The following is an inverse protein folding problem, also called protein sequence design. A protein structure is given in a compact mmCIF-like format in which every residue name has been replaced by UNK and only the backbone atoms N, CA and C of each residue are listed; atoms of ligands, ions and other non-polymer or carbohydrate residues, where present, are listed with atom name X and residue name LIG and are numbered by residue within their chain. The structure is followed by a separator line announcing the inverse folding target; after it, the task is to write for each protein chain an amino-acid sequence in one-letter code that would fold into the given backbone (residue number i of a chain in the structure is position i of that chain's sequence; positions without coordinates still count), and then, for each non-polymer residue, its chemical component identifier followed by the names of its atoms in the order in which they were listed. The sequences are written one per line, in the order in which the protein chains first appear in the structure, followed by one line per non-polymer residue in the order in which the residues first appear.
data_IF_430316679238
#
_entry.id   IF_430316679238
#
_cell.length_a   1.000
_cell.length_b   1.000
_cell.length_c   1.000
_cell.angle_alpha   90.00
_cell.angle_beta   90.00
_cell.angle_gamma   90.00
#
_symmetry.space_group_name_H-M   'P 1'
#
loop_
_entity.id
_entity.type
_entity.pdbx_description
1 polymer ?
#
# COMPACT_ATOMS: atom_id res chain seq x y z
N UNK A 1 6.94 -11.15 -2.47
CA UNK A 1 6.76 -9.66 -2.28
C UNK A 1 5.86 -9.18 -3.29
N UNK A 2 4.86 -8.36 -3.24
CA UNK A 2 4.00 -7.99 -4.74
C UNK A 2 3.82 -6.06 -4.70
N UNK A 3 3.79 -5.81 -6.17
CA UNK A 3 3.89 -4.48 -6.45
C UNK A 3 1.86 -4.14 -6.02
N UNK A 4 1.70 -3.27 -5.69
CA UNK A 4 0.16 -2.65 -5.48
C UNK A 4 0.29 -1.57 -5.87
N UNK A 5 -0.58 -1.13 -6.58
CA UNK A 5 -0.76 0.14 -7.51
C UNK A 5 -2.44 0.61 -6.95
N UNK A 6 -2.34 1.54 -6.61
CA UNK A 6 -4.01 2.17 -6.11
C UNK A 6 -4.49 3.70 -6.40
N UNK A 7 -5.48 3.37 -7.18
CA UNK A 7 -6.19 4.25 -8.21
C UNK A 7 -7.31 5.17 -7.40
N UNK A 8 -7.98 6.68 -7.46
CA UNK A 8 -8.75 7.38 -6.54
C UNK A 8 -8.95 8.54 -7.12
N UNK A 9 -10.28 8.78 -6.83
CA UNK A 9 -10.39 10.28 -7.23
C UNK A 9 -10.07 11.07 -6.16
N UNK A 10 -9.67 11.28 -5.43
CA UNK A 10 -9.55 12.03 -3.88
C UNK A 10 -8.41 11.16 -3.17
N UNK A 11 -7.49 12.19 -2.43
CA UNK A 11 -6.08 11.60 -1.73
C UNK A 11 -6.81 11.21 -0.33
N UNK A 12 -7.97 11.46 0.00
CA UNK A 12 -8.80 11.14 1.09
C UNK A 12 -8.86 9.34 0.61
N UNK A 13 -9.89 8.90 -0.36
CA UNK A 13 -9.94 7.79 -0.52
C UNK A 13 -8.84 6.69 -0.47
N UNK A 14 -7.39 7.61 -1.29
CA UNK A 14 -6.45 6.34 -1.33
C UNK A 14 -5.77 6.26 0.17
N UNK A 15 -5.78 6.92 1.10
CA UNK A 15 -5.47 7.18 2.21
C UNK A 15 -6.31 6.08 2.93
N UNK A 16 -7.30 6.28 3.15
CA UNK A 16 -8.47 5.17 3.47
C UNK A 16 -8.37 4.08 3.26
N UNK A 17 -7.75 3.45 1.96
CA UNK A 17 -8.07 2.53 1.45
C UNK A 17 -6.67 1.56 1.82
N UNK A 18 -5.58 2.65 1.71
CA UNK A 18 -4.50 2.32 2.30
C UNK A 18 -4.71 1.97 3.88
N UNK A 19 -5.23 2.49 4.80
CA UNK A 19 -5.49 1.96 6.39
C UNK A 19 -6.27 0.74 6.04
N UNK A 20 -7.48 0.82 5.20
CA UNK A 20 -8.09 -0.69 4.97
C UNK A 20 -7.57 -1.71 4.95
N UNK A 21 -6.10 -1.91 4.36
CA UNK A 21 -5.51 -2.78 3.34
C UNK A 21 -4.52 -3.09 4.78
N UNK A 22 -3.99 -2.13 5.26
CA UNK A 22 -3.12 -2.61 6.35
C UNK A 22 -3.81 -3.02 7.90
N UNK A 23 -5.14 -2.62 7.77
CA UNK A 23 -5.98 -2.98 9.55
C UNK A 23 -6.62 -4.00 9.10
N UNK A 24 -7.75 -4.44 8.01
CA UNK A 24 -8.32 -5.49 7.61
C UNK A 24 -7.96 -6.49 6.95
N UNK A 25 -7.06 -5.61 5.93
CA UNK A 25 -6.48 -6.81 5.10
C UNK A 25 -4.68 -7.67 5.63
N UNK A 26 -4.79 -6.79 6.88
CA UNK A 26 -3.39 -7.53 7.13
C UNK A 26 -2.41 -7.40 6.59
N UNK A 27 -2.12 -6.70 5.35
CA UNK A 27 -1.04 -6.71 4.69
C UNK A 27 0.47 -5.51 5.00
N UNK A 28 1.21 -5.90 4.75
CA UNK A 28 2.56 -5.23 5.17
C UNK A 28 3.45 -4.81 4.26
N UNK A 29 2.87 -2.94 4.04
CA UNK A 29 3.92 -1.76 3.35
C UNK A 29 5.31 -2.29 3.84
N UNK A 30 6.11 -2.88 2.61
CA UNK A 30 7.44 -2.74 2.45
C UNK A 30 8.02 -1.25 2.78
N UNK A 31 7.26 -0.34 1.87
CA UNK A 31 8.05 1.06 1.82
C UNK A 31 6.62 2.11 1.79
N UNK A 32 6.88 3.46 1.90
CA UNK A 32 6.16 4.24 2.00
C UNK A 32 5.08 4.40 0.53
N UNK A 33 4.04 4.67 0.63
CA UNK A 33 3.34 4.99 -0.52
C UNK A 33 4.00 5.90 -1.17
N UNK A 34 4.56 5.66 -2.49
CA UNK A 34 4.86 7.05 -3.26
C UNK A 34 3.66 7.54 -4.57
N UNK A 35 4.05 9.22 -4.59
CA UNK A 35 2.72 9.03 -5.57
C UNK A 35 3.29 9.21 -6.86
N UNK A 36 2.11 8.70 -7.81
CA UNK A 36 2.54 8.44 -9.22
C UNK A 36 1.43 9.33 -10.21
N UNK A 37 1.82 9.69 -11.03
CA UNK A 37 0.95 10.39 -12.25
C UNK A 37 -0.52 9.16 -12.33
N UNK A 38 -1.41 10.10 -12.66
CA UNK A 38 -2.68 9.55 -12.58
C UNK A 38 -3.08 9.00 -13.87
N UNK A 39 -2.44 9.67 -14.69
CA UNK A 39 -2.21 9.42 -16.44
C UNK A 39 -1.48 7.97 -17.00
N UNK A 40 -0.16 7.93 -15.87
CA UNK A 40 0.43 6.65 -16.24
C UNK A 40 -0.13 5.23 -15.15
N UNK A 41 -0.88 5.69 -14.77
CA UNK A 41 -1.48 5.01 -13.81
C UNK A 41 -2.84 4.26 -14.48
N UNK A 42 -3.22 5.10 -15.14
CA UNK A 42 -4.34 4.54 -15.84
C UNK A 42 -4.29 3.90 -17.33
N UNK A 43 -2.80 4.58 -17.58
CA UNK A 43 -2.91 4.14 -19.27
C UNK A 43 -1.89 2.14 -18.48
N UNK A 44 -1.28 2.01 -17.60
CA UNK A 44 -1.04 0.57 -16.85
C UNK A 44 -2.32 0.03 -16.95
N UNK A 45 -3.31 0.15 -16.23
CA UNK A 45 -4.98 -0.40 -15.87
C UNK A 45 -4.99 -0.62 -16.93
N UNK A 46 -5.26 -0.07 -18.34
CA UNK A 46 -5.68 -0.18 -19.67
C UNK A 46 -5.10 -1.17 -20.54
N UNK A 47 -4.02 -0.99 -20.65
CA UNK A 47 -3.46 -1.99 -21.04
C UNK A 47 -3.46 -3.04 -20.01
N UNK A 48 -3.55 -3.78 -18.78
CA UNK A 48 -3.62 -4.98 -18.34
C UNK A 48 -4.59 -5.07 -18.53
N UNK A 49 -5.63 -4.12 -18.79
CA UNK A 49 -7.20 -4.57 -18.48
C UNK A 49 -7.26 -4.77 -20.36
N UNK A 50 -6.45 -4.43 -21.10
CA UNK A 50 -6.80 -4.53 -22.41
C UNK A 50 -8.07 -3.89 -23.05
N UNK A 51 -8.49 -2.67 -22.34
CA UNK A 51 -9.91 -1.94 -22.24
C UNK A 51 -9.81 -0.67 -22.15
N UNK A 52 -10.62 0.43 -22.21
CA UNK A 52 -10.20 1.60 -22.11
C UNK A 52 -10.86 2.16 -20.79
N UNK A 53 -10.85 2.42 -19.95
CA UNK A 53 -10.88 2.78 -18.44
C UNK A 53 -12.19 3.99 -18.56
N UNK A 54 -13.69 3.29 -18.04
CA UNK A 54 -14.53 3.89 -17.61
C UNK A 54 -14.62 5.50 -16.96
N UNK A 55 -13.62 5.43 -15.91
CA UNK A 55 -13.74 6.63 -15.00
C UNK A 55 -12.07 6.42 -15.08
N UNK A 56 -11.23 7.97 -15.01
CA UNK A 56 -10.34 8.00 -14.94
C UNK A 56 -9.63 8.48 -13.48
N UNK A 57 -8.66 7.86 -12.86
CA UNK A 57 -8.16 8.71 -11.69
C UNK A 57 -7.53 10.33 -11.55
N UNK A 58 -8.12 10.76 -10.60
CA UNK A 58 -7.01 12.24 -10.37
C UNK A 58 -6.10 12.17 -9.45
N UNK A 59 -5.87 10.93 -9.01
CA UNK A 59 -4.82 10.89 -7.87
C UNK A 59 -4.34 9.12 -7.98
N UNK A 60 -3.20 8.69 -7.78
CA UNK A 60 -2.74 7.43 -7.96
C UNK A 60 -1.43 7.38 -6.89
N UNK A 61 -1.03 6.29 -6.47
CA UNK A 61 -0.13 5.68 -5.41
C UNK A 61 0.38 4.51 -5.66
N UNK A 62 1.48 3.98 -5.28
CA UNK A 62 2.39 2.75 -5.47
C UNK A 62 3.03 2.46 -4.68
N UNK A 63 3.09 1.16 -3.88
CA UNK A 63 4.06 0.71 -2.82
C UNK A 63 3.87 -0.63 -2.62
N UNK A 64 5.19 -1.21 -2.46
CA UNK A 64 5.80 -2.36 -2.33
C UNK A 64 4.93 -3.24 -0.75
N UNK A 65 4.31 -4.79 -0.76
CA UNK A 65 3.84 -4.94 0.32
C UNK A 65 4.77 -6.80 0.22
N UNK A 66 4.87 -6.97 2.06
CA UNK A 66 5.55 -8.13 1.76
C UNK A 66 5.42 -9.23 1.20
N UNK A 67 3.71 -9.69 1.52
CA UNK A 67 3.29 -10.34 0.91
C UNK A 67 3.46 -10.78 -0.98
N UNK A 68 3.34 -12.17 -0.93
CA UNK A 68 3.21 -12.75 -2.60
C UNK A 68 1.92 -12.22 -3.24
N UNK A 69 2.22 -11.95 -4.64
CA UNK A 69 0.97 -11.59 -5.32
C UNK A 69 -0.30 -12.25 -5.17
N UNK A 70 -0.45 -13.69 -4.69
CA UNK A 70 -1.94 -14.79 -4.43
C UNK A 70 -2.37 -14.03 -3.44
N UNK A 71 -1.30 -14.09 -2.14
CA UNK A 71 -2.21 -13.58 -0.75
C UNK A 71 -2.43 -12.37 -1.23
N UNK A 72 -2.12 -11.17 -1.75
CA UNK A 72 -2.43 -9.98 -1.70
C UNK A 72 -3.88 -10.11 -2.23
N UNK A 73 -3.78 -10.95 -3.28
CA UNK A 73 -5.33 -11.04 -3.80
C UNK A 73 -6.35 -11.35 -3.12
N UNK A 74 -5.86 -12.00 -2.43
CA UNK A 74 -7.06 -12.92 -1.32
C UNK A 74 -7.28 -12.32 -0.61
N UNK A 75 -6.31 -11.73 0.06
CA UNK A 75 -6.52 -10.20 1.20
C UNK A 75 -7.17 -9.43 0.81
N UNK A 76 -6.90 -8.38 -0.40
CA UNK A 76 -8.13 -7.70 -0.79
C UNK A 76 -9.19 -7.91 -1.28
N UNK A 77 -9.46 -9.26 -1.62
CA UNK A 77 -10.67 -9.32 -2.27
C UNK A 77 -11.48 -9.79 -0.71
N UNK A 78 -10.84 -9.69 0.20
CA UNK A 78 -11.76 -9.25 1.52
C UNK A 78 -12.41 -8.58 2.03
N UNK A 79 -11.80 -7.50 1.59
CA UNK A 79 -11.74 -6.00 2.30
C UNK A 79 -12.93 -4.98 1.21
N UNK A 80 -13.69 -4.30 1.53
CA UNK A 80 -14.11 -3.61 0.89
C UNK A 80 -13.75 -1.98 0.28
N UNK A 81 -12.30 -1.90 -0.17
CA UNK A 81 -11.58 -0.30 0.61
C UNK A 81 -12.30 0.75 -0.96
N UNK A 82 -12.50 1.71 -0.48
CA UNK A 82 -13.01 3.10 -0.95
C UNK A 82 -12.25 3.34 -2.36
N UNK A 83 -11.18 2.89 -2.70
CA UNK A 83 -10.92 3.26 -3.96
C UNK A 83 -10.02 1.79 -4.83
N UNK A 84 -10.20 1.88 -5.73
CA UNK A 84 -9.42 0.61 -6.65
C UNK A 84 -8.40 0.13 -6.33
N UNK A 85 -7.76 -0.58 -6.35
CA UNK A 85 -6.33 -1.90 -5.74
C UNK A 85 -6.28 -2.65 -7.23
N UNK A 86 -4.90 -2.29 -7.66
CA UNK A 86 -4.60 -3.12 -8.99
C UNK A 86 -3.44 -3.47 -7.96
N UNK A 87 -3.07 -5.52 -8.21
CA UNK A 87 -2.06 -5.82 -7.73
C UNK A 87 -1.55 -6.35 -8.96
N UNK A 88 -0.18 -5.80 -8.94
CA UNK A 88 0.49 -5.70 -10.74
C UNK A 88 1.94 -6.91 -9.98
N UNK A 89 1.44 -8.22 -10.65
CA UNK A 89 2.54 -9.16 -10.86
C UNK A 89 3.42 -8.92 -11.42
N UNK A 90 4.94 -9.67 -10.82
CA UNK A 90 6.36 -9.53 -11.50
C UNK A 90 6.11 -9.76 -12.95
N UNK A 91 5.48 -10.83 -13.68
CA UNK A 91 5.09 -11.11 -14.84
C UNK A 91 4.48 -10.40 -16.00
N UNK A 92 3.95 -9.63 -15.40
CA UNK A 92 3.77 -8.13 -16.52
C UNK A 92 4.30 -7.17 -16.58
N UNK A 93 4.84 -6.84 -18.31
CA UNK A 93 5.74 -5.96 -18.52
C UNK A 93 5.68 -4.26 -17.80
N UNK A 94 4.30 -3.97 -17.53
CA UNK A 94 4.48 -2.67 -16.73
C UNK A 94 5.21 -2.72 -15.42
N UNK A 95 5.18 -3.88 -14.65
CA UNK A 95 6.01 -3.95 -13.31
C UNK A 95 7.72 -3.46 -13.24
N UNK A 96 7.79 -3.62 -14.22
CA UNK A 96 9.14 -2.79 -13.98
C UNK A 96 9.36 -1.65 -14.38
N UNK A 97 8.78 -0.94 -15.18
CA UNK A 97 8.17 0.47 -15.27
C UNK A 97 7.80 0.90 -14.50
N UNK A 98 6.86 0.40 -13.52
CA UNK A 98 6.19 0.75 -12.09
C UNK A 98 7.14 1.14 -11.07
N UNK A 99 8.24 -0.50 -11.24
CA UNK A 99 9.29 -0.27 -10.06
C UNK A 99 10.32 1.02 -10.36
N UNK A 100 10.85 1.19 -11.61
CA UNK A 100 11.87 2.52 -12.33
C UNK A 100 11.18 3.56 -11.82
N UNK A 101 9.72 4.10 -11.92
CA UNK A 101 9.14 5.29 -11.57
C UNK A 101 9.02 5.33 -9.96
N UNK A 102 8.78 3.99 -9.35
CA UNK A 102 8.89 4.48 -7.57
C UNK A 102 10.04 4.27 -7.27
N UNK A 103 10.92 4.09 -7.64
CA UNK A 103 12.72 4.66 -7.33
C UNK A 103 12.89 6.18 -7.00
N UNK A 104 12.37 6.88 -8.27
CA UNK A 104 12.50 8.24 -8.20
C UNK A 104 11.43 9.49 -7.87
N UNK A 105 10.18 8.87 -7.27
CA UNK A 105 8.70 9.51 -6.73
C UNK A 105 8.93 9.55 -5.38
N UNK A 106 8.59 10.98 -5.48
CA UNK A 106 8.14 11.18 -3.81
C UNK A 106 7.43 10.46 -2.83
N UNK A 107 7.42 10.28 -1.74
CA UNK A 107 6.89 9.93 -0.83
C UNK A 107 5.27 10.52 -0.21
N UNK A 108 4.37 9.73 -0.32
CA UNK A 108 2.90 10.40 0.10
C UNK A 108 2.54 11.17 1.20
N UNK A 109 2.01 12.46 1.56
CA UNK A 109 2.55 13.06 2.68
C UNK A 109 0.95 12.45 3.20
N UNK A 110 1.10 12.68 4.50
CA UNK A 110 -0.17 12.25 5.11
C UNK A 110 -0.66 10.85 5.58
N UNK A 111 0.61 9.49 4.75
CA UNK A 111 0.26 8.11 4.81
C UNK A 111 0.85 8.48 6.33
N UNK A 112 0.58 7.41 7.69
CA UNK A 112 0.63 6.96 8.82
C UNK A 112 0.54 5.66 8.80
N UNK A 113 1.61 4.91 9.17
CA UNK A 113 1.05 3.83 9.20
C UNK A 113 1.13 2.77 10.24
N UNK A 114 -0.38 2.26 9.92
CA UNK A 114 -1.27 1.65 11.14
C UNK A 114 -0.14 0.91 11.93
N UNK A 115 0.68 0.23 11.70
CA UNK A 115 1.82 -0.99 12.56
C UNK A 115 2.85 -0.09 13.53
N UNK A 116 2.86 1.24 12.99
CA UNK A 116 3.92 1.99 14.06
C UNK A 116 2.96 2.98 15.06
N UNK A 117 1.73 2.69 14.62
CA UNK A 117 1.13 3.52 15.68
C UNK A 117 0.76 2.38 17.36
N UNK A 118 0.94 1.17 16.90
CA UNK A 118 0.86 0.32 17.87
C UNK A 118 1.78 -0.19 18.55
N UNK A 119 3.21 0.54 17.44
CA UNK A 119 4.52 0.44 18.99
C UNK A 119 4.81 1.50 19.92
N UNK A 120 4.25 1.38 21.14
CA UNK A 120 4.40 2.01 22.10
C UNK A 120 3.09 2.05 22.95
N UNK A 121 1.84 1.33 22.44
CA UNK A 121 0.52 1.42 23.33
C UNK A 121 0.84 0.54 24.62
N UNK A 122 1.02 1.30 25.64
CA UNK A 122 0.94 0.39 26.74
C UNK A 122 -0.16 -0.22 26.78
N UNK A 123 -0.17 -1.74 27.34
CA UNK A 123 -1.57 -2.54 27.39
C UNK A 123 -1.73 -2.66 28.67
N UNK A 124 -2.42 -1.81 29.17
CA UNK A 124 -3.15 -1.55 30.74
C UNK A 124 -4.13 -2.94 30.72
N UNK A 125 -3.45 -4.20 31.09
CA UNK A 125 -3.85 -5.65 31.59
C UNK A 125 -3.10 -6.17 31.56
N UNK A 126 -2.17 -6.24 32.60
CA UNK A 126 -2.21 -7.46 33.45
C UNK A 126 -1.61 -7.62 34.92
N UNK A 127 -2.26 -7.10 36.16
CA UNK A 127 -1.44 -7.18 37.36
C UNK A 127 0.29 -6.28 37.37
N UNK A 128 -0.43 -4.92 37.44
CA UNK A 128 0.48 -3.90 37.94
C UNK A 128 2.15 -4.02 37.04
N UNK A 129 2.54 -4.78 36.18
CA UNK A 129 4.04 -4.58 35.66
C UNK A 129 3.89 -3.98 34.34
N UNK A 130 4.49 -3.26 34.29
CA UNK A 130 4.61 -2.48 32.99
C UNK A 130 5.47 -3.06 31.99
N UNK A 131 5.00 -3.63 31.41
CA UNK A 131 6.27 -4.51 30.13
C UNK A 131 6.24 -3.16 28.92
N UNK A 132 7.49 -3.05 28.57
CA UNK A 132 7.99 -2.31 27.39
C UNK A 132 8.40 -3.42 26.44
N UNK A 133 7.53 -3.83 25.58
CA UNK A 133 8.39 -4.53 24.13
C UNK A 133 8.81 -3.64 23.21
N UNK A 134 10.06 -3.76 23.46
CA UNK A 134 11.06 -2.99 22.69
C UNK A 134 11.35 -3.91 21.43
N UNK A 135 10.53 -3.36 20.05
CA UNK A 135 10.16 -4.18 19.25
C UNK A 135 11.48 -4.01 18.07
N UNK A 136 12.85 -4.67 18.21
CA UNK A 136 14.43 -4.24 17.52
C UNK A 136 13.87 -4.21 16.09
N UNK A 137 13.14 -4.86 15.48
CA UNK A 137 13.06 -4.99 13.79
C UNK A 137 12.71 -3.96 13.15
N UNK A 138 12.77 -2.87 13.61
CA UNK A 138 12.39 -1.66 13.20
C UNK A 138 13.66 -0.46 12.83
N UNK A 139 14.74 -0.81 13.80
CA UNK A 139 15.91 -0.06 13.21
C UNK A 139 16.77 -0.16 11.61
N UNK A 140 15.89 -1.51 10.96
CA UNK A 140 16.68 -1.53 9.34
C UNK A 140 16.25 -0.79 8.57
N UNK A 141 15.43 0.50 8.95
CA UNK A 141 14.67 1.14 7.79
C UNK A 141 15.43 2.45 7.72
N UNK A 142 16.86 2.80 8.21
CA UNK A 142 18.01 3.57 8.46
C UNK A 142 19.07 3.19 7.98
N UNK A 143 19.41 3.05 7.05
CA UNK A 143 20.37 3.15 6.57
C UNK A 143 20.73 2.81 4.72
#
# INVERSE_FOLDING_TARGET
MALILIRGENKSKLLSAISDMERHGSLTLLSKPKVISAEFADSLVEQILKSKLRTKSNVATAFFVKEDTTLSILKIKQIHPPAHIVVVSPEYRGYEELKEKLTIAHDMDGYKSYRALNAGKIDYSVKGKKRYIKNNKLNSYTE
#
